data_IF_888283506760
#
_entry.id   IF_888283506760
#
_cell.length_a   1.000
_cell.length_b   1.000
_cell.length_c   1.000
_cell.angle_alpha   90.00
_cell.angle_beta   90.00
_cell.angle_gamma   90.00
#
_symmetry.space_group_name_H-M   'P 1'
#
loop_
_entity.id
_entity.type
_entity.pdbx_description
1 polymer ?
#
# COMPACT_ATOMS: atom_id res chain seq x y z
N UNK A 1 -7.00 27.45 -19.62
CA UNK A 1 -6.25 26.31 -19.44
C UNK A 1 -5.27 25.69 -18.51
N UNK A 2 -5.31 26.13 -17.43
CA UNK A 2 -4.57 25.89 -15.97
C UNK A 2 -5.87 24.97 -15.19
N UNK A 3 -7.49 25.00 -15.02
CA UNK A 3 -7.74 24.10 -14.19
C UNK A 3 -7.37 22.41 -14.63
N UNK A 4 -6.75 21.74 -15.04
CA UNK A 4 -7.00 20.50 -14.92
C UNK A 4 -5.63 20.35 -14.65
N UNK A 5 -4.62 20.52 -14.57
CA UNK A 5 -3.34 20.71 -13.28
C UNK A 5 -3.92 20.87 -11.93
N UNK A 6 -4.81 21.72 -11.65
CA UNK A 6 -4.60 22.05 -10.41
C UNK A 6 -5.49 20.85 -9.84
N UNK A 7 -6.70 20.44 -10.79
CA UNK A 7 -7.35 19.12 -10.43
C UNK A 7 -6.83 16.90 -10.02
N UNK A 8 -6.15 17.24 -10.43
CA UNK A 8 -5.10 16.44 -10.49
C UNK A 8 -4.17 16.38 -9.39
N UNK A 9 -3.58 17.41 -9.16
CA UNK A 9 -2.69 17.48 -7.77
C UNK A 9 -3.66 17.57 -6.29
N UNK A 10 -4.88 18.25 -6.91
CA UNK A 10 -5.73 18.01 -5.54
C UNK A 10 -6.16 16.69 -5.76
N UNK A 11 -6.15 16.19 -6.57
CA UNK A 11 -6.71 13.99 -6.01
C UNK A 11 -5.28 14.08 -5.62
N UNK A 12 -4.53 14.10 -6.05
CA UNK A 12 -3.17 13.69 -5.14
C UNK A 12 -2.81 14.27 -4.16
N UNK A 13 -2.99 14.88 -3.57
CA UNK A 13 -2.79 15.30 -2.20
C UNK A 13 -4.02 15.09 -1.14
N UNK A 14 -5.31 14.80 -1.53
CA UNK A 14 -6.12 13.92 -0.79
C UNK A 14 -5.94 12.68 -0.71
N UNK A 15 -5.39 11.92 -1.75
CA UNK A 15 -4.77 10.53 -1.22
C UNK A 15 -3.47 10.47 -0.35
N UNK A 16 -3.14 11.65 0.28
CA UNK A 16 -1.97 11.70 0.99
C UNK A 16 -2.07 12.07 2.16
N UNK A 17 -3.21 12.32 2.64
CA UNK A 17 -3.58 12.86 3.61
C UNK A 17 -3.86 12.05 4.92
N UNK A 18 -3.28 11.90 6.03
CA UNK A 18 -3.39 11.13 7.33
C UNK A 18 -4.02 11.88 8.46
N UNK A 19 -4.85 10.85 9.11
CA UNK A 19 -5.23 11.68 10.28
C UNK A 19 -5.80 11.05 11.24
N UNK A 20 -5.68 10.82 12.78
CA UNK A 20 -6.30 10.18 13.24
C UNK A 20 -7.91 10.02 13.92
N UNK A 21 -8.32 10.88 12.84
CA UNK A 21 -10.26 10.69 13.13
C UNK A 21 -10.42 9.63 12.47
N UNK A 22 -9.70 8.61 11.09
CA UNK A 22 -10.48 8.06 10.28
C UNK A 22 -9.20 6.97 9.56
N UNK A 23 -9.28 5.89 9.56
CA UNK A 23 -8.67 4.80 9.19
C UNK A 23 -8.15 4.73 7.54
N UNK A 24 -9.41 5.30 7.22
CA UNK A 24 -9.24 4.93 6.12
C UNK A 24 -9.46 6.26 4.97
N UNK A 25 -9.68 7.18 5.50
CA UNK A 25 -9.56 8.74 5.14
C UNK A 25 -10.54 8.39 3.49
N UNK A 26 -9.75 8.80 2.51
CA UNK A 26 -10.22 9.16 1.14
C UNK A 26 -9.94 7.44 0.14
N UNK A 27 -9.50 6.26 0.69
CA UNK A 27 -9.37 5.17 0.39
C UNK A 27 -10.74 4.41 0.43
N UNK A 28 -10.47 3.47 -0.59
CA UNK A 28 -11.63 2.38 -0.82
C UNK A 28 -11.89 1.07 -0.06
N UNK A 29 -10.68 0.79 0.87
CA UNK A 29 -10.90 -0.41 1.63
C UNK A 29 -11.29 -1.44 1.00
N UNK A 30 -11.28 -1.54 -0.29
CA UNK A 30 -11.60 -2.88 -1.18
C UNK A 30 -10.63 -3.99 -1.01
N UNK A 31 -9.30 -3.47 -0.92
CA UNK A 31 -7.94 -4.46 -1.32
C UNK A 31 -7.87 -5.79 -0.59
N UNK A 32 -8.74 -6.04 0.42
CA UNK A 32 -8.90 -7.25 0.91
C UNK A 32 -9.57 -8.26 0.55
N UNK A 33 -10.74 -7.76 -0.18
CA UNK A 33 -12.07 -7.93 -1.17
C UNK A 33 -11.53 -8.61 -2.23
N UNK A 34 -11.11 -8.09 -3.03
CA UNK A 34 -10.34 -8.04 -4.02
C UNK A 34 -9.27 -9.16 -3.95
N UNK A 35 -8.51 -9.08 -3.39
CA UNK A 35 -7.11 -9.66 -3.16
C UNK A 35 -7.36 -11.36 -2.75
N UNK A 36 -8.69 -11.91 -1.67
CA UNK A 36 -9.49 -12.76 -1.76
C UNK A 36 -9.76 -13.50 -2.70
N UNK A 37 -10.46 -13.02 -3.81
CA UNK A 37 -11.15 -12.82 -5.18
C UNK A 37 -13.15 -12.74 -4.71
N UNK A 38 -13.32 -12.10 -3.95
CA UNK A 38 -14.83 -11.85 -3.20
C UNK A 38 -15.29 -11.06 -4.33
N UNK A 39 -14.52 -10.20 -5.02
CA UNK A 39 -14.96 -8.99 -5.36
C UNK A 39 -14.12 -9.02 -7.10
N UNK A 40 -14.15 -8.97 -7.99
CA UNK A 40 -13.60 -8.92 -8.96
C UNK A 40 -13.46 -7.32 -9.55
N UNK A 41 -12.07 -6.90 -10.16
CA UNK A 41 -11.86 -5.89 -10.92
C UNK A 41 -13.21 -5.30 -11.86
N UNK A 42 -13.36 -6.01 -12.55
CA UNK A 42 -14.50 -5.68 -13.39
C UNK A 42 -16.27 -5.32 -12.88
N UNK A 43 -16.45 -6.40 -11.69
CA UNK A 43 -17.50 -5.55 -11.02
C UNK A 43 -17.13 -4.31 -10.57
N UNK A 44 -16.44 -3.75 -9.85
CA UNK A 44 -15.94 -2.37 -9.91
C UNK A 44 -16.03 -1.63 -10.98
N UNK A 45 -15.80 -1.83 -12.57
CA UNK A 45 -15.25 -1.06 -13.34
C UNK A 45 -17.00 -0.64 -13.24
N UNK A 46 -17.79 -2.21 -13.72
CA UNK A 46 -19.21 -1.61 -13.97
C UNK A 46 -19.93 -0.90 -13.39
N UNK A 47 -19.71 -1.09 -11.68
CA UNK A 47 -20.43 -0.21 -10.63
C UNK A 47 -20.03 0.99 -11.17
N UNK A 48 -18.79 1.63 -11.26
CA UNK A 48 -18.06 3.12 -11.92
C UNK A 48 -18.98 3.45 -13.27
N UNK A 49 -19.17 2.74 -13.90
CA UNK A 49 -19.70 3.05 -15.26
C UNK A 49 -20.79 3.69 -15.24
N UNK A 50 -21.79 3.29 -13.81
CA UNK A 50 -23.23 3.46 -13.49
C UNK A 50 -23.47 5.14 -12.98
N UNK A 51 -22.11 5.34 -12.49
CA UNK A 51 -22.05 6.70 -11.71
C UNK A 51 -20.95 7.46 -12.60
N UNK A 52 -20.35 7.55 -13.77
CA UNK A 52 -19.11 8.12 -14.25
C UNK A 52 -19.96 9.66 -14.60
N UNK A 53 -21.10 9.80 -15.08
CA UNK A 53 -21.62 11.02 -15.27
C UNK A 53 -21.68 12.02 -14.25
N UNK A 54 -21.63 11.73 -12.64
CA UNK A 54 -21.68 12.08 -11.77
C UNK A 54 -20.25 12.63 -11.08
N UNK A 55 -19.27 12.18 -11.60
CA UNK A 55 -17.91 11.61 -10.90
C UNK A 55 -16.71 12.65 -11.92
N UNK A 56 -15.89 13.37 -11.02
CA UNK A 56 -15.21 14.30 -12.20
C UNK A 56 -14.07 13.25 -12.88
N UNK A 57 -14.26 13.44 -14.20
CA UNK A 57 -13.11 12.71 -14.90
C UNK A 57 -11.81 12.18 -14.44
N UNK A 58 -11.04 12.98 -14.07
CA UNK A 58 -9.79 12.95 -13.59
C UNK A 58 -10.14 12.18 -11.81
N UNK A 59 -10.85 11.82 -11.40
CA UNK A 59 -10.99 11.27 -10.05
C UNK A 59 -11.28 9.51 -10.17
N UNK A 60 -12.48 9.67 -11.55
CA UNK A 60 -12.51 7.97 -12.38
C UNK A 60 -11.23 7.44 -12.71
N UNK A 61 -10.79 8.33 -13.97
CA UNK A 61 -9.40 7.83 -14.08
C UNK A 61 -8.26 7.80 -13.35
N UNK A 62 -8.18 8.34 -12.22
CA UNK A 62 -7.65 8.02 -10.88
C UNK A 62 -7.56 6.46 -10.11
N UNK A 63 -8.95 6.39 -9.83
CA UNK A 63 -9.56 5.53 -9.34
C UNK A 63 -9.31 4.32 -10.26
N UNK A 64 -9.90 4.17 -11.69
CA UNK A 64 -9.23 3.24 -12.89
C UNK A 64 -7.82 2.67 -13.09
N UNK A 65 -6.98 3.87 -12.79
CA UNK A 65 -5.98 3.38 -12.57
C UNK A 65 -5.26 2.56 -11.73
N UNK A 66 -6.01 2.94 -9.93
CA UNK A 66 -5.39 2.14 -9.13
C UNK A 66 -6.18 0.39 -9.16
N UNK A 67 -7.24 0.37 -9.54
CA UNK A 67 -7.69 -0.53 -9.66
C UNK A 67 -7.46 -2.13 -10.92
N UNK A 68 -7.32 -1.12 -11.92
CA UNK A 68 -6.55 -2.14 -12.97
C UNK A 68 -4.58 -2.02 -12.73
N UNK A 69 -4.29 -0.53 -13.47
CA UNK A 69 -2.73 -0.28 -13.96
C UNK A 69 -2.14 -1.04 -12.82
N UNK A 70 -2.43 -0.35 -12.02
CA UNK A 70 -1.18 -0.78 -10.59
C UNK A 70 -1.41 -1.92 -10.34
N UNK A 71 -2.27 -3.02 -10.22
CA UNK A 71 -2.45 -4.61 -10.36
C UNK A 71 -2.34 -5.04 -11.10
N UNK A 72 -2.11 -4.91 -12.96
CA UNK A 72 -1.66 -5.44 -13.90
C UNK A 72 -0.05 -5.36 -13.83
N UNK A 73 0.52 -4.34 -13.25
CA UNK A 73 1.84 -3.76 -13.22
C UNK A 73 2.51 -4.62 -11.81
N UNK A 74 1.90 -4.96 -10.86
CA UNK A 74 2.31 -5.53 -9.59
C UNK A 74 2.35 -7.02 -9.98
N UNK A 75 1.16 -7.63 -10.65
CA UNK A 75 1.21 -9.15 -11.39
C UNK A 75 2.39 -9.29 -12.49
N UNK A 76 2.65 -8.43 -13.33
CA UNK A 76 3.36 -8.43 -14.42
C UNK A 76 4.92 -8.32 -13.89
N UNK A 77 5.58 -7.53 -12.53
CA UNK A 77 6.23 -7.73 -11.43
C UNK A 77 6.96 -9.01 -11.29
N UNK A 78 5.47 -9.13 -10.40
CA UNK A 78 5.81 -10.46 -9.80
C UNK A 78 6.06 -12.34 -10.73
N UNK A 79 5.41 -11.86 -11.44
CA UNK A 79 5.33 -13.01 -13.03
C UNK A 79 7.00 -12.84 -13.37
N UNK A 80 7.45 -12.17 -13.73
CA UNK A 80 8.77 -11.63 -14.60
C UNK A 80 10.10 -11.95 -13.31
N UNK A 81 9.67 -11.27 -12.11
CA UNK A 81 10.69 -11.39 -11.08
C UNK A 81 11.06 -12.14 -9.83
N UNK A 82 9.64 -12.87 -9.27
CA UNK A 82 9.48 -13.09 -7.98
C UNK A 82 10.64 -13.92 -7.67
N UNK A 83 11.62 -14.96 -8.47
CA UNK A 83 12.76 -15.11 -8.26
C UNK A 83 13.56 -14.81 -7.87
N UNK A 84 13.26 -12.92 -8.25
CA UNK A 84 14.84 -12.41 -7.87
C UNK A 84 14.41 -11.49 -6.61
N UNK A 85 13.00 -11.13 -6.01
CA UNK A 85 12.78 -10.35 -4.89
C UNK A 85 12.93 -10.42 -3.75
N UNK A 86 12.77 -11.90 -3.76
CA UNK A 86 13.56 -12.48 -2.62
C UNK A 86 15.08 -12.88 -1.85
N UNK A 87 15.33 -12.52 -3.40
CA UNK A 87 17.04 -12.98 -2.87
C UNK A 87 18.10 -11.28 -2.77
N UNK A 88 16.99 -10.37 -3.48
CA UNK A 88 18.39 -9.18 -3.18
C UNK A 88 18.02 -8.49 -1.80
N UNK A 89 18.81 -7.78 -1.83
CA UNK A 89 19.33 -7.06 -0.70
C UNK A 89 20.36 -6.13 -1.26
N UNK A 90 19.50 -4.92 -1.90
CA UNK A 90 20.22 -3.66 -2.55
C UNK A 90 21.63 -2.91 -1.50
N UNK A 91 20.87 -2.84 0.15
CA UNK A 91 21.73 -1.84 0.75
C UNK A 91 22.41 -2.76 1.99
N UNK A 92 22.70 -4.42 1.79
CA UNK A 92 22.69 -5.44 2.60
C UNK A 92 22.25 -4.68 4.06
N UNK A 93 20.99 -4.52 4.11
CA UNK A 93 20.23 -4.89 5.86
C UNK A 93 20.48 -5.65 6.25
N UNK A 94 20.84 -5.71 7.68
CA UNK A 94 20.75 -7.34 8.15
C UNK A 94 20.61 -7.06 9.74
N UNK A 95 19.60 -5.83 10.15
CA UNK A 95 19.03 -6.05 11.51
C UNK A 95 17.50 -6.69 11.48
N UNK A 96 17.63 -7.57 12.84
CA UNK A 96 16.70 -7.79 13.07
C UNK A 96 14.84 -7.05 13.03
N UNK A 97 13.85 -7.65 12.97
CA UNK A 97 13.16 -7.33 13.23
C UNK A 97 12.46 -7.19 14.77
N UNK A 98 12.17 -6.14 15.72
CA UNK A 98 12.89 -5.97 17.28
C UNK A 98 10.98 -5.94 17.50
N UNK A 99 10.34 -6.66 18.66
CA UNK A 99 9.33 -7.15 18.97
C UNK A 99 8.16 -5.53 18.92
N UNK A 100 8.73 -4.84 19.38
CA UNK A 100 8.27 -3.33 19.48
C UNK A 100 7.80 -3.12 17.96
N UNK A 101 7.90 -3.56 17.07
CA UNK A 101 7.53 -3.41 15.58
C UNK A 101 5.85 -3.93 15.40
N UNK A 102 6.11 -5.16 16.58
CA UNK A 102 4.23 -5.96 16.40
C UNK A 102 3.81 -5.19 17.85
N UNK A 103 4.46 -4.71 18.88
CA UNK A 103 3.41 -4.20 20.08
C UNK A 103 3.32 -2.67 19.98
N UNK A 104 3.75 -1.86 18.63
CA UNK A 104 3.71 -0.59 18.68
C UNK A 104 4.38 0.39 19.51
N UNK A 105 5.09 0.39 20.33
CA UNK A 105 5.97 0.68 21.37
C UNK A 105 7.59 1.08 20.93
N UNK A 106 7.49 1.69 19.65
CA UNK A 106 9.18 2.11 19.63
C UNK A 106 9.28 3.78 19.70
N UNK A 107 8.75 4.11 20.46
CA UNK A 107 8.92 5.36 21.17
C UNK A 107 8.51 6.57 19.81
N UNK A 108 8.23 6.15 18.76
CA UNK A 108 8.13 7.36 17.51
C UNK A 108 6.42 7.76 17.10
N UNK A 109 5.90 8.36 17.70
CA UNK A 109 4.58 8.57 17.40
C UNK A 109 3.75 8.12 16.65
N UNK A 110 4.27 8.52 15.14
CA UNK A 110 3.68 8.77 14.13
C UNK A 110 3.73 6.88 13.21
N UNK A 111 4.87 6.62 13.85
CA UNK A 111 5.46 4.54 13.57
C UNK A 111 4.28 3.88 14.63
N UNK A 112 4.08 4.50 15.69
CA UNK A 112 3.40 3.57 17.00
C UNK A 112 1.94 3.17 16.29
N UNK A 113 1.27 5.04 15.98
CA UNK A 113 0.31 5.06 15.25
C UNK A 113 0.07 4.15 13.88
N UNK A 114 0.53 4.08 13.07
CA UNK A 114 0.71 2.96 11.87
C UNK A 114 0.50 1.91 12.24
N UNK A 115 1.51 1.35 13.45
CA UNK A 115 1.55 -0.12 13.86
C UNK A 115 0.37 -0.49 14.46
N UNK A 116 -0.45 0.22 15.20
CA UNK A 116 -1.40 0.15 15.81
C UNK A 116 -2.33 0.20 15.18
N UNK A 117 -2.69 0.72 13.88
CA UNK A 117 -3.71 0.73 13.11
C UNK A 117 -3.42 -0.69 12.37
N UNK A 118 -2.25 -0.92 11.93
CA UNK A 118 -1.95 -2.60 11.40
C UNK A 118 -2.73 -3.93 12.53
N UNK A 119 -2.17 -3.53 13.66
CA UNK A 119 -2.67 -4.44 14.32
C UNK A 119 -4.01 -4.80 15.06
N UNK A 120 -4.85 -3.45 15.35
CA UNK A 120 -6.01 -3.39 15.54
C UNK A 120 -7.07 -3.70 14.25
N UNK A 121 -6.88 -3.03 13.14
CA UNK A 121 -7.79 -3.48 12.06
C UNK A 121 -7.37 -4.45 10.51
N UNK A 122 -5.78 -4.78 10.97
CA UNK A 122 -5.20 -5.34 9.57
C UNK A 122 -5.47 -4.63 8.23
N UNK A 123 -5.28 -3.00 8.45
CA UNK A 123 -5.44 -2.51 7.15
C UNK A 123 -5.12 -1.09 7.95
N UNK A 124 -4.35 -0.37 6.79
CA UNK A 124 -3.94 0.85 7.10
C UNK A 124 -3.68 1.13 5.44
N UNK A 125 -3.76 2.58 4.64
CA UNK A 125 -3.71 3.14 3.64
C UNK A 125 -2.43 3.13 3.26
N UNK A 126 -2.46 3.07 1.95
CA UNK A 126 -1.05 3.00 1.21
C UNK A 126 0.01 4.16 1.80
N UNK A 127 -0.65 5.30 2.07
CA UNK A 127 0.31 5.96 2.86
C UNK A 127 1.26 5.91 3.96
N UNK A 128 0.85 5.08 5.12
CA UNK A 128 1.05 4.64 6.08
C UNK A 128 1.78 3.42 5.92
N UNK A 129 1.69 2.64 4.72
CA UNK A 129 1.99 1.49 4.65
C UNK A 129 3.54 1.57 3.91
N UNK A 130 3.84 2.46 2.84
CA UNK A 130 5.19 2.96 2.22
C UNK A 130 5.64 4.09 2.95
N UNK A 131 5.25 5.54 3.15
CA UNK A 131 5.80 6.38 3.66
C UNK A 131 6.34 6.34 5.39
N UNK A 132 5.19 5.52 5.82
CA UNK A 132 5.63 5.44 7.71
C UNK A 132 6.52 4.15 7.83
N UNK A 133 5.61 2.88 7.70
CA UNK A 133 6.18 1.62 7.68
C UNK A 133 7.51 1.39 7.31
N UNK A 134 7.00 0.82 5.78
CA UNK A 134 8.22 0.63 5.05
C UNK A 134 9.19 1.36 4.83
N UNK A 135 9.34 2.95 4.83
CA UNK A 135 10.76 3.93 4.72
C UNK A 135 11.26 3.74 6.13
N UNK A 136 10.25 3.98 7.52
CA UNK A 136 11.26 3.56 8.49
C UNK A 136 12.09 2.70 8.79
N UNK A 137 11.52 1.12 8.71
CA UNK A 137 12.15 0.03 8.06
C UNK A 137 13.07 -0.20 7.59
N UNK A 138 13.48 0.35 6.43
CA UNK A 138 14.55 0.48 5.39
C UNK A 138 15.13 1.79 6.21
N UNK A 139 15.25 2.44 6.63
CA UNK A 139 16.22 3.77 7.38
C UNK A 139 16.91 2.72 8.69
N UNK A 140 15.81 2.16 9.16
CA UNK A 140 16.19 0.91 10.07
C UNK A 140 17.10 0.27 9.45
N UNK A 141 17.42 -0.29 8.87
CA UNK A 141 18.08 -1.65 8.57
C UNK A 141 17.48 -2.66 8.47
N UNK A 142 16.69 -2.47 8.74
CA UNK A 142 15.87 -4.26 8.73
C UNK A 142 16.15 -4.77 7.76
N UNK A 143 16.53 -6.09 7.93
CA UNK A 143 16.48 -7.32 6.64
C UNK A 143 15.12 -7.54 5.94
N UNK A 144 15.11 -7.33 4.32
CA UNK A 144 13.96 -7.51 3.88
C UNK A 144 13.21 -8.61 4.19
N UNK A 145 13.71 -9.48 3.89
CA UNK A 145 12.72 -10.97 4.35
C UNK A 145 11.59 -10.70 5.79
N UNK A 146 12.72 -9.95 6.67
CA UNK A 146 11.85 -9.99 7.95
C UNK A 146 10.96 -8.89 7.58
N UNK A 147 11.09 -7.72 7.17
CA UNK A 147 10.13 -6.39 6.70
C UNK A 147 9.07 -7.46 6.06
N UNK A 148 9.36 -8.22 5.01
CA UNK A 148 8.09 -9.05 3.94
C UNK A 148 7.43 -9.43 4.91
N UNK A 149 8.09 -10.62 5.50
CA UNK A 149 6.92 -11.41 6.73
C UNK A 149 6.05 -10.56 7.27
N UNK A 150 6.15 -9.34 8.44
CA UNK A 150 5.99 -8.64 8.74
C UNK A 150 4.78 -8.01 8.42
N UNK A 151 4.70 -7.58 6.84
CA UNK A 151 3.64 -7.40 6.19
C UNK A 151 2.59 -8.16 5.94
N UNK A 152 3.30 -9.52 5.74
CA UNK A 152 2.13 -10.55 5.37
C UNK A 152 1.45 -11.35 6.78
N UNK A 153 2.23 -10.80 7.63
CA UNK A 153 1.12 -11.29 8.98
C UNK A 153 0.58 -9.87 9.50
N UNK A 154 0.89 -9.08 9.62
CA UNK A 154 0.10 -7.94 9.84
C UNK A 154 -0.92 -7.32 8.88
N UNK A 155 -1.19 -7.74 7.95
CA UNK A 155 -2.74 -6.97 6.64
C UNK A 155 -2.95 -8.12 6.43
N UNK A 156 -4.58 -8.07 6.61
CA UNK A 156 -5.63 -8.99 5.96
C UNK A 156 -5.76 -8.56 4.20
N UNK A 157 -4.96 -7.70 3.73
CA UNK A 157 -4.95 -7.66 2.27
C UNK A 157 -3.38 -8.33 1.57
N UNK A 158 -2.50 -9.02 2.62
CA UNK A 158 -1.68 -9.70 2.29
C UNK A 158 -2.19 -10.61 1.05
N UNK A 159 -1.40 -10.56 -0.09
CA UNK A 159 -1.12 -11.96 -1.02
C UNK A 159 0.34 -11.79 -1.51
N UNK A 160 0.93 -12.80 -1.52
CA UNK A 160 2.15 -12.89 -1.97
C UNK A 160 2.35 -11.92 -3.17
N UNK A 161 1.87 -12.14 -4.62
CA UNK A 161 1.90 -11.55 -6.17
C UNK A 161 1.47 -9.46 -5.53
N UNK A 162 1.21 -9.80 -4.54
CA UNK A 162 1.20 -8.11 -4.17
C UNK A 162 2.09 -7.38 -3.41
N UNK A 163 2.04 -8.22 -2.17
CA UNK A 163 3.05 -7.82 -1.34
C UNK A 163 4.84 -7.86 -1.69
N UNK A 164 5.02 -8.71 -2.44
CA UNK A 164 6.90 -9.18 -2.92
C UNK A 164 6.90 -7.82 -3.92
N UNK A 165 6.30 -7.40 -4.82
CA UNK A 165 6.97 -6.21 -5.68
C UNK A 165 6.28 -4.89 -4.74
N UNK A 166 5.88 -4.62 -4.07
CA UNK A 166 5.37 -3.43 -2.82
C UNK A 166 6.63 -3.32 -1.95
N UNK A 167 6.47 -4.16 -1.21
CA UNK A 167 7.69 -4.23 -0.19
C UNK A 167 9.23 -4.52 -0.50
N UNK A 168 9.62 -5.55 -1.06
CA UNK A 168 10.71 -5.81 -2.00
C UNK A 168 10.89 -4.29 -2.55
N UNK A 169 10.41 -4.00 -4.07
CA UNK A 169 10.73 -3.04 -4.82
C UNK A 169 10.46 -1.59 -4.75
N UNK A 170 9.37 -1.50 -4.43
CA UNK A 170 8.86 0.00 -3.59
C UNK A 170 9.36 0.29 -2.42
N UNK A 171 9.16 -0.01 -1.57
CA UNK A 171 9.11 0.00 0.09
C UNK A 171 10.88 0.07 0.23
N UNK A 172 11.19 -0.75 0.20
CA UNK A 172 12.88 -1.13 0.35
C UNK A 172 14.18 -1.18 -0.47
N UNK A 173 13.58 -0.56 -1.71
CA UNK A 173 14.34 -0.84 -3.02
C UNK A 173 15.82 -2.33 -3.06
N UNK A 174 14.98 -3.39 -3.02
CA UNK A 174 15.71 -4.68 -2.53
C UNK A 174 15.47 -5.62 -3.92
#
# INVERSE_FOLDING_TARGET
>A
TSTHNVSSAASDVYKRQVTDKSNTVFHSALSPLINLGLIAPEEIIEKLRKIENKVPMNSLEGYIRQIIGWREFMRGIYQNYDQRLDKTNFFNHKRKMKKSWYDGSTGLDPLDHAINNAKNYGWSHHIERLMILANIMNLCEINPKQVYKWFMEMFVDSSDWVMAPNVYGMGLFS
#
